data_IF_927476469806
#
_entry.id   IF_927476469806
#
_cell.length_a   1.000
_cell.length_b   1.000
_cell.length_c   1.000
_cell.angle_alpha   90.00
_cell.angle_beta   90.00
_cell.angle_gamma   90.00
#
_symmetry.space_group_name_H-M   'P 1'
#
loop_
_entity.id
_entity.type
_entity.pdbx_description
1 polymer ?
#
# COMPACT_ATOMS: atom_id res chain seq x y z
N UNK A 1 29.26 -21.62 14.08
CA UNK A 1 27.53 -20.88 13.56
C UNK A 1 27.95 -20.05 13.67
N UNK A 2 28.62 -18.85 14.62
CA UNK A 2 28.42 -17.34 14.39
C UNK A 2 29.72 -17.23 13.14
N UNK A 3 30.74 -17.70 12.85
CA UNK A 3 31.89 -18.05 11.33
C UNK A 3 30.67 -17.59 10.10
N UNK A 4 29.67 -18.51 10.04
CA UNK A 4 28.94 -19.29 8.54
C UNK A 4 28.24 -17.90 8.60
N UNK A 5 27.42 -16.92 9.53
CA UNK A 5 26.17 -15.76 9.55
C UNK A 5 26.84 -14.52 8.68
N UNK A 6 28.24 -14.72 9.53
CA UNK A 6 29.30 -13.24 8.79
C UNK A 6 29.62 -13.49 7.34
N UNK A 7 30.11 -14.80 7.03
CA UNK A 7 30.17 -15.09 5.25
C UNK A 7 29.29 -14.60 4.48
N UNK A 8 28.08 -15.01 5.10
CA UNK A 8 26.70 -14.55 4.23
C UNK A 8 26.60 -13.78 4.16
N UNK A 9 26.48 -12.68 4.83
CA UNK A 9 26.17 -11.02 5.58
C UNK A 9 27.17 -10.09 4.58
N UNK A 10 28.35 -10.88 4.71
CA UNK A 10 29.06 -10.26 3.85
C UNK A 10 29.17 -10.78 2.26
N UNK A 11 28.88 -11.83 1.90
CA UNK A 11 28.11 -12.14 0.33
C UNK A 11 27.05 -11.62 0.08
N UNK A 12 25.72 -10.99 0.72
CA UNK A 12 25.08 -10.22 0.86
C UNK A 12 25.12 -8.89 0.14
N UNK A 13 26.33 -8.05 1.35
CA UNK A 13 26.64 -6.76 1.07
C UNK A 13 27.31 -6.88 -0.21
N UNK A 14 28.36 -7.47 -0.24
CA UNK A 14 28.89 -7.78 -2.10
C UNK A 14 28.28 -8.17 -2.92
N UNK A 15 27.25 -8.72 -3.01
CA UNK A 15 26.35 -8.86 -3.95
C UNK A 15 25.37 -7.75 -3.95
N UNK A 16 24.88 -6.99 -3.25
CA UNK A 16 24.36 -5.78 -2.84
C UNK A 16 25.22 -4.39 -3.91
N UNK A 17 26.26 -3.93 -3.15
CA UNK A 17 27.39 -3.54 -4.52
C UNK A 17 27.50 -3.81 -5.26
N UNK A 18 28.35 -5.10 -5.55
CA UNK A 18 28.32 -5.71 -6.98
C UNK A 18 26.95 -5.18 -7.86
N UNK A 19 25.64 -5.88 -7.45
CA UNK A 19 24.24 -5.46 -8.02
C UNK A 19 23.82 -3.55 -8.26
N UNK A 20 24.29 -2.69 -7.38
CA UNK A 20 24.41 -1.04 -7.41
C UNK A 20 25.44 -0.68 -8.50
N UNK A 21 26.82 -1.37 -8.51
CA UNK A 21 27.91 -1.21 -9.32
C UNK A 21 27.90 -2.01 -10.40
N UNK A 22 27.01 -3.38 -10.73
CA UNK A 22 26.79 -4.16 -12.14
C UNK A 22 25.73 -3.21 -12.76
N UNK A 23 26.26 -1.99 -13.47
CA UNK A 23 26.11 -1.48 -14.77
C UNK A 23 24.73 -1.14 -15.02
N UNK A 24 23.58 -1.55 -14.64
CA UNK A 24 22.49 -1.55 -14.91
C UNK A 24 21.69 -0.27 -14.44
N UNK A 25 21.96 0.00 -12.89
CA UNK A 25 21.18 0.68 -11.89
C UNK A 25 21.95 2.18 -12.40
N UNK A 26 23.65 2.16 -12.31
CA UNK A 26 24.21 3.25 -12.30
C UNK A 26 24.02 3.67 -13.45
N UNK A 27 24.37 2.90 -15.18
CA UNK A 27 23.88 3.01 -16.37
C UNK A 27 23.17 3.93 -16.81
N UNK A 28 21.60 3.43 -16.17
CA UNK A 28 20.39 4.20 -16.19
C UNK A 28 19.61 4.96 -15.38
N UNK A 29 20.92 5.77 -14.43
CA UNK A 29 20.87 6.69 -13.22
C UNK A 29 20.36 7.78 -14.26
N UNK A 30 21.20 8.61 -15.46
CA UNK A 30 21.30 9.76 -16.78
C UNK A 30 19.74 9.25 -17.19
N UNK A 31 19.17 7.98 -17.74
CA UNK A 31 18.16 7.95 -18.61
C UNK A 31 16.75 7.60 -17.53
N UNK A 32 16.89 7.60 -16.54
CA UNK A 32 15.26 7.75 -15.19
C UNK A 32 15.10 8.95 -15.26
N UNK A 33 16.65 9.96 -14.93
CA UNK A 33 16.15 11.60 -14.53
C UNK A 33 15.75 12.14 -16.19
N UNK A 34 16.17 11.75 -17.67
CA UNK A 34 15.88 12.42 -18.50
C UNK A 34 13.80 11.70 -18.62
N UNK A 35 13.84 10.43 -18.26
CA UNK A 35 12.39 10.04 -18.28
C UNK A 35 11.70 10.81 -17.12
N UNK A 36 12.07 11.07 -16.16
CA UNK A 36 11.25 11.81 -15.15
C UNK A 36 11.17 13.65 -15.94
N UNK A 37 11.67 13.62 -16.51
CA UNK A 37 11.90 15.13 -16.80
C UNK A 37 10.85 14.83 -17.94
N UNK A 38 10.87 14.49 -18.89
CA UNK A 38 10.22 14.69 -19.80
C UNK A 38 8.70 14.23 -19.23
N UNK A 39 8.21 13.21 -18.39
CA UNK A 39 7.15 13.46 -17.81
C UNK A 39 6.72 14.58 -16.99
N UNK A 40 7.08 15.12 -16.41
CA UNK A 40 6.73 16.48 -15.67
C UNK A 40 6.79 17.90 -16.08
N UNK A 41 7.54 17.75 -17.96
CA UNK A 41 7.21 19.01 -18.36
C UNK A 41 6.09 18.76 -19.35
N UNK A 42 5.54 17.13 -19.55
CA UNK A 42 4.48 16.61 -20.50
C UNK A 42 3.51 16.92 -19.74
N UNK A 43 3.44 16.79 -18.63
CA UNK A 43 2.29 17.17 -17.35
C UNK A 43 1.75 18.08 -16.93
N UNK A 44 3.06 19.29 -16.84
CA UNK A 44 2.81 20.56 -17.41
C UNK A 44 2.20 21.22 -18.53
N UNK A 45 2.66 21.16 -19.90
CA UNK A 45 2.00 21.29 -20.92
C UNK A 45 1.06 21.04 -21.04
N UNK A 46 0.53 20.00 -21.02
CA UNK A 46 -1.24 19.48 -21.44
C UNK A 46 -2.01 19.08 -20.20
N UNK A 47 -1.46 19.14 -18.81
CA UNK A 47 -2.43 19.04 -17.77
C UNK A 47 -2.99 20.43 -17.47
N UNK A 48 -2.40 21.53 -17.99
CA UNK A 48 -3.04 23.15 -17.94
C UNK A 48 -4.53 23.16 -18.61
N UNK A 49 -4.62 22.66 -20.14
CA UNK A 49 -5.41 22.39 -20.41
C UNK A 49 -6.80 21.69 -19.84
N UNK A 50 -6.12 20.63 -19.22
CA UNK A 50 -7.05 19.57 -18.87
C UNK A 50 -7.72 19.76 -17.34
N UNK A 51 -6.95 20.60 -16.75
CA UNK A 51 -7.50 21.58 -15.40
C UNK A 51 -8.44 22.36 -15.81
N UNK A 52 -8.12 23.18 -17.04
CA UNK A 52 -8.89 24.56 -16.92
C UNK A 52 -10.12 23.85 -17.46
N UNK A 53 -10.15 22.55 -18.48
CA UNK A 53 -11.48 22.12 -18.93
C UNK A 53 -12.26 21.40 -17.65
N UNK A 54 -11.87 21.17 -16.68
CA UNK A 54 -12.45 20.48 -15.80
C UNK A 54 -13.07 21.14 -14.63
N UNK A 55 -12.25 22.66 -14.38
CA UNK A 55 -12.42 24.12 -13.49
C UNK A 55 -13.86 23.97 -14.17
N UNK A 56 -14.04 24.79 -15.43
CA UNK A 56 -15.04 25.13 -16.56
C UNK A 56 -16.42 23.94 -16.29
N UNK A 57 -16.47 22.84 -15.99
CA UNK A 57 -16.86 21.77 -16.38
C UNK A 57 -17.75 21.65 -14.51
N UNK A 58 -17.03 21.98 -13.65
CA UNK A 58 -17.03 22.43 -11.79
C UNK A 58 -17.77 23.74 -11.78
N UNK A 59 -17.56 25.02 -13.10
CA UNK A 59 -17.93 26.07 -12.51
C UNK A 59 -16.98 26.56 -11.61
N UNK A 60 -15.64 25.91 -10.92
CA UNK A 60 -14.73 26.45 -10.08
C UNK A 60 -13.71 27.55 -10.61
N UNK A 61 -13.56 28.81 -10.11
CA UNK A 61 -12.90 29.88 -10.54
C UNK A 61 -11.50 30.03 -9.86
N UNK A 62 -11.38 29.58 -8.74
CA UNK A 62 -10.13 29.41 -7.92
C UNK A 62 -9.76 27.89 -7.59
N UNK A 63 -8.24 27.67 -7.79
CA UNK A 63 -7.75 26.88 -7.83
C UNK A 63 -7.76 26.90 -6.18
N UNK A 64 -7.52 27.59 -5.39
CA UNK A 64 -7.48 26.93 -4.16
C UNK A 64 -8.70 26.52 -3.64
N UNK A 65 -9.54 26.65 -3.98
CA UNK A 65 -10.68 25.71 -4.19
C UNK A 65 -10.18 23.99 -3.61
N UNK A 66 -8.74 23.59 -4.28
CA UNK A 66 -8.98 22.47 -4.26
C UNK A 66 -8.58 21.89 -3.18
N UNK A 67 -7.78 22.98 -2.64
CA UNK A 67 -6.87 22.86 -1.40
C UNK A 67 -8.09 22.45 -0.05
N UNK A 68 -9.07 23.61 -0.24
CA UNK A 68 -9.98 23.37 1.23
C UNK A 68 -11.07 22.03 0.73
N UNK A 69 -10.95 21.10 -0.72
CA UNK A 69 -11.64 20.21 -1.06
C UNK A 69 -10.63 18.98 0.04
N UNK A 70 -9.86 18.88 -0.30
CA UNK A 70 -8.87 17.84 0.18
C UNK A 70 -8.74 18.36 1.71
N UNK A 71 -8.54 19.39 2.47
CA UNK A 71 -8.94 19.37 4.02
C UNK A 71 -10.25 19.08 4.57
N UNK A 72 -11.40 19.65 3.66
CA UNK A 72 -12.64 19.23 4.36
C UNK A 72 -12.89 17.59 3.80
N UNK A 73 -12.35 16.96 2.66
CA UNK A 73 -12.21 15.36 2.91
C UNK A 73 -11.66 14.60 3.99
N UNK A 74 -10.44 15.23 4.04
CA UNK A 74 -9.54 14.80 5.53
C UNK A 74 -10.41 14.75 6.83
N UNK A 75 -10.74 15.82 6.88
CA UNK A 75 -11.50 16.19 8.22
C UNK A 75 -12.52 14.95 8.47
N UNK A 76 -13.57 14.64 7.15
CA UNK A 76 -14.20 13.67 6.88
C UNK A 76 -13.62 12.22 7.26
N UNK A 77 -13.02 11.93 6.41
CA UNK A 77 -12.04 11.01 7.15
C UNK A 77 -11.68 10.59 7.67
N UNK A 78 -11.15 11.33 8.93
CA UNK A 78 -10.45 11.74 10.20
C UNK A 78 -12.00 11.46 11.68
N UNK A 79 -13.35 11.86 10.57
CA UNK A 79 -14.58 11.70 11.45
C UNK A 79 -14.59 10.36 11.82
N UNK A 80 -14.91 9.47 10.61
CA UNK A 80 -14.73 8.16 10.38
C UNK A 80 -13.88 7.22 11.00
N UNK A 81 -12.81 7.77 11.48
CA UNK A 81 -11.84 6.59 12.67
C UNK A 81 -11.88 6.92 14.21
N UNK A 82 -13.03 7.57 14.53
CA UNK A 82 -14.24 7.80 15.69
C UNK A 82 -14.47 6.77 16.45
N UNK A 83 -15.06 6.10 16.79
CA UNK A 83 -15.74 5.33 17.45
C UNK A 83 -17.00 5.22 17.25
N UNK A 84 -17.71 5.03 16.75
CA UNK A 84 -19.07 5.51 16.78
C UNK A 84 -20.43 4.75 18.21
N UNK A 85 -21.41 6.01 18.11
CA UNK A 85 -22.18 5.59 19.33
C UNK A 85 -23.01 3.99 19.05
N UNK A 86 -22.68 3.98 17.20
CA UNK A 86 -23.46 2.55 16.32
C UNK A 86 -22.49 1.61 16.58
N UNK A 87 -21.51 1.99 16.72
CA UNK A 87 -20.13 0.35 17.44
C UNK A 87 -20.73 -0.18 18.71
N UNK A 88 -20.75 1.40 19.85
CA UNK A 88 -21.48 1.13 20.84
C UNK A 88 -22.83 0.03 21.08
N UNK A 89 -23.63 0.44 20.08
CA UNK A 89 -24.54 -0.57 19.58
C UNK A 89 -24.13 -1.76 18.95
N UNK A 90 -23.68 -1.84 17.90
CA UNK A 90 -23.02 -3.16 17.85
C UNK A 90 -22.68 -4.18 18.41
N UNK A 91 -22.18 -3.78 19.50
CA UNK A 91 -21.46 -4.61 20.84
C UNK A 91 -22.54 -4.90 21.75
N UNK A 92 -23.49 -3.52 22.00
CA UNK A 92 -24.80 -4.50 22.74
C UNK A 92 -25.43 -5.37 21.68
N UNK A 93 -25.80 -5.06 20.63
CA UNK A 93 -26.45 -6.10 19.71
C UNK A 93 -25.87 -7.77 19.35
N UNK A 94 -24.07 -7.48 19.87
CA UNK A 94 -23.59 -8.94 19.71
C UNK A 94 -23.94 -9.57 21.27
N UNK A 95 -24.04 -8.61 22.44
CA UNK A 95 -24.09 -9.16 23.59
C UNK A 95 -25.64 -9.42 23.69
N UNK A 96 -26.70 -9.05 23.03
CA UNK A 96 -28.26 -9.41 23.01
C UNK A 96 -28.20 -10.80 21.86
N UNK A 97 -27.09 -10.90 21.39
CA UNK A 97 -27.68 -12.80 20.32
C UNK A 97 -26.68 -13.58 21.47
N UNK A 98 -25.93 -13.38 21.99
CA UNK A 98 -24.79 -14.19 22.65
C UNK A 98 -26.12 -14.39 24.27
N UNK A 99 -26.80 -13.61 24.55
CA UNK A 99 -27.52 -13.64 25.80
C UNK A 99 -29.31 -14.92 25.07
N UNK A 100 -30.13 -14.03 23.37
CA UNK A 100 -30.50 -14.91 22.71
C UNK A 100 -29.86 -16.87 22.83
N UNK A 101 -28.36 -16.80 22.04
CA UNK A 101 -28.38 -18.18 22.13
C UNK A 101 -28.35 -18.89 23.61
N UNK A 102 -28.21 -18.23 24.58
CA UNK A 102 -27.88 -18.57 26.03
C UNK A 102 -29.70 -18.84 26.87
N UNK A 103 -30.51 -18.01 26.47
CA UNK A 103 -31.62 -18.32 27.10
C UNK A 103 -32.63 -19.58 26.32
N UNK A 104 -32.55 -19.54 24.86
CA UNK A 104 -32.48 -20.50 23.85
C UNK A 104 -31.78 -21.73 24.45
N UNK A 105 -30.63 -21.94 24.57
CA UNK A 105 -30.03 -23.26 24.87
C UNK A 105 -30.74 -23.78 26.44
N UNK A 106 -31.10 -22.54 27.26
CA UNK A 106 -31.80 -22.76 28.73
C UNK A 106 -33.10 -23.76 28.38
N UNK A 107 -33.84 -22.94 27.64
CA UNK A 107 -35.21 -23.21 27.28
C UNK A 107 -35.37 -24.88 26.45
N UNK A 108 -34.35 -24.72 25.89
CA UNK A 108 -34.42 -26.23 25.19
C UNK A 108 -33.85 -27.66 26.13
N UNK A 109 -33.09 -27.23 27.03
CA UNK A 109 -32.53 -27.96 28.03
C UNK A 109 -34.07 -27.81 29.30
N UNK A 110 -34.79 -27.14 29.58
CA UNK A 110 -36.29 -27.48 30.28
C UNK A 110 -36.61 -28.71 29.63
N UNK A 111 -37.34 -27.89 28.33
CA UNK A 111 -38.48 -28.65 27.37
C UNK A 111 -37.42 -29.96 27.18
N UNK A 112 -36.11 -30.46 27.16
CA UNK A 112 -35.78 -31.63 27.33
C UNK A 112 -35.84 -32.59 28.79
N UNK A 113 -35.86 -31.60 29.70
CA UNK A 113 -36.29 -32.53 31.12
C UNK A 113 -37.70 -32.35 31.49
N UNK A 114 -38.60 -31.58 30.74
CA UNK A 114 -39.54 -31.83 30.97
C UNK A 114 -40.72 -32.82 31.22
N UNK A 115 -40.87 -33.55 31.76
CA UNK A 115 -41.92 -34.74 31.80
C UNK A 115 -42.75 -35.14 32.51
N UNK A 116 -43.93 -35.46 31.39
CA UNK A 116 -45.50 -34.99 31.81
C UNK A 116 -46.03 -36.01 32.91
N UNK A 117 -46.06 -35.50 34.33
CA UNK A 117 -46.46 -36.68 35.28
C UNK A 117 -47.96 -37.06 35.07
N UNK A 118 -47.99 -38.24 34.09
CA UNK A 118 -49.17 -38.89 34.15
C UNK A 118 -49.84 -39.59 35.38
N UNK A 119 -51.57 -40.05 35.88
CA UNK A 119 -51.79 -40.53 36.64
C UNK A 119 -51.46 -41.74 36.69
N UNK A 120 -50.77 -42.76 35.63
CA UNK A 120 -50.02 -43.76 36.26
C UNK A 120 -48.76 -44.02 37.04
N UNK A 121 -48.17 -42.66 37.18
CA UNK A 121 -46.33 -42.69 37.50
C UNK A 121 -46.06 -42.10 39.06
N UNK A 122 -47.70 -41.33 39.66
CA UNK A 122 -47.97 -40.28 41.20
C UNK A 122 -47.00 -41.30 42.14
N UNK A 123 -46.34 -40.93 42.86
CA UNK A 123 -46.04 -41.04 43.99
C UNK A 123 -46.56 -40.48 45.25
N UNK A 124 -46.78 -39.38 45.17
CA UNK A 124 -47.30 -38.51 46.04
C UNK A 124 -48.54 -37.19 45.87
N UNK A 125 -49.85 -36.90 45.71
CA UNK A 125 -50.34 -36.04 45.08
C UNK A 125 -49.65 -34.57 45.62
N UNK A 126 -49.80 -34.85 47.09
CA UNK A 126 -49.00 -33.29 47.60
C UNK A 126 -47.81 -32.92 47.10
N UNK A 127 -47.28 -33.67 47.60
CA UNK A 127 -44.78 -33.35 46.68
C UNK A 127 -45.34 -33.02 45.53
N UNK A 128 -46.06 -34.07 44.38
CA UNK A 128 -46.18 -34.26 43.03
C UNK A 128 -46.80 -32.43 42.46
N UNK A 129 -47.65 -32.12 42.94
CA UNK A 129 -47.89 -30.63 42.54
C UNK A 129 -47.51 -29.59 42.81
N UNK A 130 -47.12 -29.72 43.85
CA UNK A 130 -45.92 -28.61 44.16
C UNK A 130 -44.62 -28.46 43.19
N UNK A 131 -43.74 -29.88 43.23
CA UNK A 131 -42.91 -30.03 42.29
C UNK A 131 -43.37 -29.69 40.25
N UNK A 132 -44.10 -29.83 39.85
CA UNK A 132 -45.15 -29.47 38.44
C UNK A 132 -45.19 -27.97 39.06
N UNK A 133 -45.83 -27.60 39.67
CA UNK A 133 -46.02 -26.33 39.58
C UNK A 133 -44.69 -25.10 39.85
N UNK A 134 -43.48 -25.95 40.59
CA UNK A 134 -42.91 -25.22 40.38
C UNK A 134 -41.99 -25.78 38.93
N UNK A 135 -41.82 -26.55 38.41
CA UNK A 135 -41.32 -26.61 37.19
C UNK A 135 -42.11 -25.94 36.00
N UNK A 136 -43.48 -25.90 36.25
CA UNK A 136 -43.75 -25.12 35.25
C UNK A 136 -43.96 -23.50 35.20
N UNK A 137 -43.62 -22.87 36.47
CA UNK A 137 -42.82 -21.85 36.75
C UNK A 137 -41.31 -21.35 36.16
N UNK A 138 -40.65 -22.58 36.29
CA UNK A 138 -39.43 -22.36 35.27
C UNK A 138 -39.59 -22.45 33.87
N UNK A 139 -40.47 -23.04 33.58
CA UNK A 139 -40.31 -22.99 32.18
C UNK A 139 -40.98 -22.27 31.83
N UNK A 140 -42.11 -21.51 31.97
CA UNK A 140 -42.53 -19.88 31.94
C UNK A 140 -41.39 -18.62 31.79
N UNK A 141 -40.77 -18.81 32.56
CA UNK A 141 -40.05 -17.73 33.20
C UNK A 141 -38.70 -18.06 32.04
N UNK A 142 -37.95 -18.84 31.69
CA UNK A 142 -37.61 -19.32 30.63
C UNK A 142 -37.92 -19.19 29.28
N UNK A 143 -38.55 -19.42 29.12
CA UNK A 143 -39.97 -18.57 27.44
C UNK A 143 -39.76 -17.30 27.93
N UNK A 144 -40.42 -16.59 28.77
CA UNK A 144 -40.53 -15.35 28.73
C UNK A 144 -39.25 -14.38 28.52
N UNK A 145 -38.08 -15.18 28.96
CA UNK A 145 -36.84 -14.63 28.59
C UNK A 145 -36.34 -14.82 27.64
N UNK A 146 -36.73 -15.88 26.88
CA UNK A 146 -36.30 -16.00 25.17
C UNK A 146 -37.12 -15.36 24.45
N UNK A 147 -38.21 -14.88 24.95
CA UNK A 147 -39.37 -13.87 24.17
C UNK A 147 -38.62 -12.15 24.51
N UNK A 148 -38.25 -12.41 25.70
CA UNK A 148 -37.22 -10.82 25.76
C UNK A 148 -36.16 -10.59 25.32
N UNK A 149 -35.37 -11.42 25.20
CA UNK A 149 -33.90 -11.38 24.42
C UNK A 149 -34.62 -11.46 22.32
N UNK A 150 -35.23 -12.23 22.91
CA UNK A 150 -35.45 -12.14 20.71
C UNK A 150 -36.17 -10.70 20.53
N UNK A 151 -37.40 -10.15 21.29
CA UNK A 151 -37.87 -8.75 21.01
C UNK A 151 -36.68 -7.55 21.21
N UNK A 152 -35.66 -7.97 21.89
CA UNK A 152 -34.36 -6.69 22.32
C UNK A 152 -33.65 -7.28 20.69
N UNK A 153 -32.98 -8.41 20.76
CA UNK A 153 -32.74 -8.27 19.05
C UNK A 153 -33.35 -7.97 17.84
N UNK A 154 -34.66 -7.97 17.81
CA UNK A 154 -35.36 -7.40 16.64
C UNK A 154 -35.71 -5.84 16.65
N UNK A 155 -35.35 -5.38 17.82
CA UNK A 155 -35.59 -4.12 17.86
C UNK A 155 -34.29 -3.11 17.49
N UNK A 156 -33.45 -3.74 18.10
CA UNK A 156 -31.90 -3.48 17.29
C UNK A 156 -31.44 -3.82 16.51
N UNK A 157 -32.33 -4.72 15.41
CA UNK A 157 -32.03 -5.03 14.18
C UNK A 157 -32.66 -4.21 13.01
N UNK A 158 -34.25 -3.54 13.29
CA UNK A 158 -34.61 -2.50 13.21
C UNK A 158 -34.01 -1.31 13.46
N UNK A 159 -33.63 -0.78 14.64
CA UNK A 159 -32.78 0.39 14.96
C UNK A 159 -31.48 0.59 13.92
N UNK A 160 -30.49 -0.70 13.91
CA UNK A 160 -29.62 -0.90 13.17
C UNK A 160 -29.95 -0.99 11.55
N UNK A 161 -31.20 -1.26 10.99
CA UNK A 161 -31.60 -1.39 9.57
C UNK A 161 -30.35 -2.51 9.08
N UNK A 162 -29.79 -3.51 9.95
CA UNK A 162 -29.20 -4.75 9.51
C UNK A 162 -29.44 -5.51 8.21
N UNK A 163 -30.59 -6.01 7.71
CA UNK A 163 -30.94 -6.70 6.00
C UNK A 163 -30.29 -5.21 5.44
N UNK A 164 -30.01 -4.29 5.37
CA UNK A 164 -29.72 -3.68 4.65
C UNK A 164 -28.42 -2.95 4.48
N UNK A 165 -27.61 -2.85 5.62
CA UNK A 165 -26.12 -2.91 5.67
C UNK A 165 -25.51 -3.99 5.24
N UNK A 166 -25.63 -5.02 5.63
CA UNK A 166 -24.80 -6.24 5.53
C UNK A 166 -24.81 -6.46 3.79
N UNK A 167 -25.79 -6.26 3.11
CA UNK A 167 -26.11 -6.00 1.37
C UNK A 167 -25.23 -4.79 0.72
N UNK A 168 -25.30 -4.05 1.62
CA UNK A 168 -24.48 -3.27 0.83
C UNK A 168 -22.87 -3.29 0.64
N UNK A 169 -22.53 -3.86 2.44
CA UNK A 169 -21.34 -3.54 2.99
C UNK A 169 -20.70 -4.93 1.84
N UNK A 170 -21.37 -5.82 1.51
CA UNK A 170 -21.25 -7.22 0.48
C UNK A 170 -20.82 -6.78 -0.52
N UNK A 171 -21.38 -5.75 -1.16
CA UNK A 171 -21.70 -5.32 -2.55
C UNK A 171 -20.19 -4.22 -2.42
N UNK A 172 -19.88 -3.48 -1.53
CA UNK A 172 -18.85 -2.46 -1.42
C UNK A 172 -17.37 -3.39 -1.76
N UNK A 173 -17.47 -4.83 -0.17
CA UNK A 173 -15.78 -5.18 -0.38
C UNK A 173 -15.59 -6.05 -1.68
N UNK A 174 -17.16 -6.52 -2.44
CA UNK A 174 -17.02 -6.78 -3.62
C UNK A 174 -16.54 -6.03 -4.84
N UNK A 175 -17.05 -4.98 -5.02
CA UNK A 175 -16.05 -3.71 -5.94
C UNK A 175 -14.85 -3.32 -4.87
N UNK A 176 -14.31 -3.16 -4.15
CA UNK A 176 -13.55 -2.73 -3.54
C UNK A 176 -12.22 -3.89 -4.09
N UNK A 177 -12.55 -5.08 -3.98
CA UNK A 177 -11.25 -6.65 -4.77
C UNK A 177 -11.39 -6.24 -5.52
N UNK A 178 -12.30 -5.91 -6.81
CA UNK A 178 -12.28 -5.42 -7.96
C UNK A 178 -11.35 -4.29 -8.17
N UNK A 179 -12.13 -2.99 -7.85
CA UNK A 179 -11.07 -1.90 -7.84
C UNK A 179 -8.92 -2.59 -7.81
N UNK A 180 -8.79 -3.41 -6.57
CA UNK A 180 -7.26 -4.36 -6.46
C UNK A 180 -6.82 -4.94 -7.32
N UNK A 181 -8.01 -5.31 -8.30
CA UNK A 181 -7.72 -6.52 -9.14
C UNK A 181 -7.28 -5.79 -10.09
N UNK A 182 -8.63 -4.68 -10.44
CA UNK A 182 -8.07 -4.01 -11.81
C UNK A 182 -6.75 -2.78 -11.99
N UNK A 183 -6.27 -2.62 -10.55
CA UNK A 183 -5.20 -2.12 -10.21
C UNK A 183 -3.51 -2.91 -10.77
N UNK A 184 -3.99 -4.00 -10.50
CA UNK A 184 -3.03 -5.47 -10.34
C UNK A 184 -2.83 -5.48 -11.97
N UNK A 185 -4.02 -5.33 -12.86
CA UNK A 185 -3.55 -5.73 -13.86
C UNK A 185 -3.45 -4.30 -15.03
N UNK A 186 -3.19 -2.71 -14.41
CA UNK A 186 -2.51 -2.42 -14.97
C UNK A 186 -0.65 -2.13 -14.89
N UNK A 187 -0.76 -2.71 -13.80
CA UNK A 187 1.35 -3.06 -13.44
C UNK A 187 1.86 -3.80 -14.59
N UNK A 188 2.97 -2.75 -15.32
CA UNK A 188 3.41 -3.22 -16.38
C UNK A 188 5.03 -4.50 -15.46
N UNK A 189 5.01 -5.33 -15.89
CA UNK A 189 6.10 -6.67 -15.63
C UNK A 189 5.08 -7.89 -15.23
N UNK A 190 3.70 -7.88 -15.15
CA UNK A 190 3.17 -9.08 -15.17
C UNK A 190 3.09 -9.65 -16.00
N UNK A 191 3.83 -11.29 -15.70
CA UNK A 191 3.66 -12.15 -16.79
C UNK A 191 2.13 -12.76 -17.32
N UNK A 192 2.56 -13.14 -18.59
CA UNK A 192 1.26 -13.80 -19.08
C UNK A 192 0.15 -14.80 -18.03
N UNK A 193 0.56 -15.75 -17.75
CA UNK A 193 -0.34 -16.61 -16.29
C UNK A 193 -0.68 -15.78 -15.71
N UNK A 194 0.28 -15.14 -14.96
CA UNK A 194 -0.61 -13.63 -13.63
C UNK A 194 -1.73 -12.59 -14.42
N UNK A 195 -1.67 -12.43 -15.98
CA UNK A 195 -3.05 -11.26 -16.43
C UNK A 195 -3.87 -12.46 -16.63
N UNK A 196 -3.49 -13.96 -16.93
CA UNK A 196 -4.57 -14.77 -16.89
C UNK A 196 -5.26 -15.19 -15.57
N UNK A 197 -4.30 -15.19 -14.66
CA UNK A 197 -5.42 -15.34 -12.83
C UNK A 197 -6.05 -13.95 -12.77
N UNK A 198 -5.85 -12.79 -13.55
CA UNK A 198 -6.37 -11.62 -13.37
C UNK A 198 -7.33 -11.17 -13.59
N UNK A 199 -7.14 -11.73 -15.05
CA UNK A 199 -8.52 -11.79 -15.73
C UNK A 199 -9.72 -12.72 -15.08
N UNK A 200 -9.32 -13.61 -15.20
CA UNK A 200 -10.67 -14.75 -14.47
C UNK A 200 -10.85 -14.16 -12.55
N UNK A 201 -10.07 -13.69 -12.17
CA UNK A 201 -10.07 -13.04 -10.76
C UNK A 201 -11.46 -11.93 -10.66
N UNK A 202 -11.66 -11.07 -12.11
CA UNK A 202 -12.02 -10.12 -12.05
C UNK A 202 -13.76 -10.42 -12.98
N UNK A 203 -13.42 -11.80 -13.40
CA UNK A 203 -14.66 -12.69 -14.41
C UNK A 203 -15.79 -12.59 -13.17
N UNK A 204 -14.66 -13.30 -12.25
CA UNK A 204 -15.73 -14.08 -10.73
C UNK A 204 -16.08 -12.68 -9.75
N UNK A 205 -14.98 -11.65 -9.84
CA UNK A 205 -15.38 -10.53 -8.89
C UNK A 205 -16.80 -9.99 -9.57
N UNK A 206 -16.96 -9.79 -11.09
CA UNK A 206 -18.09 -9.48 -11.91
C UNK A 206 -19.09 -10.43 -11.65
N UNK A 207 -19.34 -11.58 -11.50
CA UNK A 207 -20.18 -12.28 -11.34
C UNK A 207 -20.40 -12.00 -9.68
N UNK A 208 -19.44 -11.75 -9.16
CA UNK A 208 -20.22 -12.10 -7.29
C UNK A 208 -20.80 -10.41 -7.27
N UNK A 209 -20.37 -9.51 -7.79
CA UNK A 209 -21.11 -8.23 -7.86
C UNK A 209 -22.40 -8.47 -8.50
N UNK A 210 -22.93 -9.01 -9.10
CA UNK A 210 -24.05 -9.07 -9.87
C UNK A 210 -25.48 -9.53 -8.76
N UNK A 211 -24.73 -10.83 -8.17
CA UNK A 211 -25.02 -11.67 -7.38
C UNK A 211 -25.80 -11.08 -5.60
N UNK A 212 -24.50 -10.01 -5.26
CA UNK A 212 -24.31 -8.96 -4.32
C UNK A 212 -25.72 -7.88 -4.35
N UNK A 213 -25.65 -7.25 -5.84
CA UNK A 213 -26.57 -6.41 -6.12
C UNK A 213 -27.92 -7.01 -6.25
N UNK A 214 -27.90 -8.29 -6.53
CA UNK A 214 -29.55 -8.46 -6.42
C UNK A 214 -29.97 -8.44 -5.53
N UNK A 215 -29.12 -8.78 -4.11
CA UNK A 215 -29.68 -8.71 -2.86
C UNK A 215 -29.70 -7.74 -2.14
N UNK A 216 -28.77 -7.23 -2.26
CA UNK A 216 -29.24 -5.17 -1.84
C UNK A 216 -30.63 -4.70 -2.53
N UNK A 217 -30.35 -4.62 -4.34
CA UNK A 217 -31.79 -4.25 -4.87
C UNK A 217 -33.14 -4.89 -4.38
N UNK A 218 -33.03 -6.35 -3.83
CA UNK A 218 -34.26 -7.02 -2.82
C UNK A 218 -34.94 -6.28 -1.63
N UNK A 219 -33.44 -5.89 -1.31
CA UNK A 219 -33.60 -5.35 0.72
C UNK A 219 -34.06 -3.91 0.68
N UNK A 220 -33.62 -3.15 -0.65
CA UNK A 220 -34.00 -2.04 -1.06
C UNK A 220 -35.04 -1.33 -1.55
N UNK A 221 -35.58 -2.59 -2.15
CA UNK A 221 -36.94 -2.23 -2.90
C UNK A 221 -38.32 -2.15 -1.67
N UNK A 222 -37.77 -3.74 -0.47
CA UNK A 222 -38.48 -3.85 0.26
C UNK A 222 -38.82 -2.06 1.47
N UNK A 223 -37.72 -1.64 1.16
CA UNK A 223 -37.19 -0.65 2.26
C UNK A 223 -37.81 0.63 1.75
N UNK A 224 -38.40 0.45 0.27
CA UNK A 224 -38.37 2.17 -0.45
C UNK A 224 -37.42 2.92 -1.24
N UNK A 225 -36.50 2.24 -0.80
CA UNK A 225 -34.77 3.18 -1.36
C UNK A 225 -34.64 2.95 -2.54
N UNK A 226 -33.51 3.70 -3.19
CA UNK A 226 -32.99 3.60 -4.59
C UNK A 226 -32.36 2.19 -4.88
N UNK A 227 -32.38 1.44 -5.92
CA UNK A 227 -31.94 0.65 -6.78
C UNK A 227 -30.00 1.23 -7.40
N UNK A 228 -29.60 0.09 -7.19
CA UNK A 228 -28.60 0.14 -8.07
C UNK A 228 -28.10 -0.57 -8.83
N UNK A 229 -27.80 -0.02 -10.16
CA UNK A 229 -27.54 -0.75 -11.43
C UNK A 229 -25.94 -1.06 -11.65
N UNK A 230 -25.87 -2.13 -12.32
CA UNK A 230 -24.23 -2.60 -12.14
C UNK A 230 -23.35 -1.99 -13.39
N UNK A 231 -23.94 -1.32 -13.81
CA UNK A 231 -22.97 -0.26 -14.84
C UNK A 231 -22.70 0.97 -14.15
N UNK A 232 -23.53 1.73 -13.25
CA UNK A 232 -22.72 2.45 -12.40
C UNK A 232 -22.27 1.97 -11.03
N UNK A 233 -22.04 1.20 -10.54
CA UNK A 233 -21.25 0.53 -9.40
C UNK A 233 -19.69 0.18 -10.15
N UNK A 234 -20.27 -0.37 -11.44
CA UNK A 234 -19.18 -0.53 -12.14
C UNK A 234 -18.01 1.01 -12.52
N UNK A 235 -18.98 1.79 -12.63
CA UNK A 235 -18.22 3.19 -13.11
C UNK A 235 -17.45 3.36 -11.68
N UNK A 236 -17.90 3.39 -10.52
CA UNK A 236 -17.50 4.02 -9.48
C UNK A 236 -15.97 3.50 -9.32
N UNK A 237 -14.85 4.47 -9.24
CA UNK A 237 -13.26 4.25 -9.18
C UNK A 237 -12.87 4.50 -7.72
N UNK A 238 -13.63 5.04 -6.61
CA UNK A 238 -13.03 5.40 -5.93
C UNK A 238 -13.80 4.87 -4.20
N UNK A 239 -13.42 4.74 -3.18
CA UNK A 239 -13.97 3.82 -2.18
C UNK A 239 -15.38 5.23 -1.59
N UNK A 240 -14.82 6.27 -2.37
CA UNK A 240 -15.99 7.45 -1.37
C UNK A 240 -16.98 7.47 -2.80
N UNK A 241 -17.27 7.05 -3.53
CA UNK A 241 -18.47 6.73 -4.48
C UNK A 241 -19.22 5.69 -4.19
N UNK A 242 -19.01 4.82 -2.88
CA UNK A 242 -19.27 3.75 -2.13
C UNK A 242 -20.35 4.26 -0.34
N UNK A 243 -19.40 5.52 -0.14
CA UNK A 243 -19.40 6.43 0.86
C UNK A 243 -21.11 7.02 0.69
N UNK A 244 -20.86 7.27 -0.19
CA UNK A 244 -22.47 8.40 -1.22
C UNK A 244 -23.70 6.96 -0.87
N UNK A 245 -23.60 5.91 -0.80
CA UNK A 245 -24.43 4.86 -0.81
C UNK A 245 -25.08 4.36 1.01
N UNK A 246 -23.95 4.62 1.65
CA UNK A 246 -24.66 4.78 2.93
C UNK A 246 -25.24 5.81 3.24
N UNK A 247 -26.50 5.24 3.64
CA UNK A 247 -27.45 6.64 4.17
C UNK A 247 -27.25 6.83 5.61
N UNK A 248 -26.14 6.83 5.91
CA UNK A 248 -25.77 6.97 7.25
C UNK A 248 -24.63 7.77 7.53
N UNK A 249 -24.23 8.63 8.62
CA UNK A 249 -23.09 9.46 9.00
C UNK A 249 -22.67 11.05 8.73
N UNK A 250 -23.08 11.03 7.46
CA UNK A 250 -23.34 12.56 6.87
C UNK A 250 -23.71 12.40 5.27
N UNK A 251 -24.74 13.06 4.89
CA UNK A 251 -25.04 13.58 3.16
C UNK A 251 -24.25 14.13 2.81
N UNK A 252 -22.90 13.10 2.60
CA UNK A 252 -21.47 13.55 1.98
C UNK A 252 -22.29 14.31 0.74
N UNK A 253 -23.39 13.52 -0.43
CA UNK A 253 -23.63 13.52 -1.88
C UNK A 253 -24.23 15.19 -1.88
N UNK A 254 -24.21 15.63 -1.04
CA UNK A 254 -24.09 17.57 -1.14
C UNK A 254 -22.75 18.38 -1.07
N UNK A 255 -21.72 17.48 -0.79
CA UNK A 255 -20.61 17.82 -0.68
C UNK A 255 -20.00 18.08 -2.68
N UNK A 256 -19.43 19.40 -2.90
CA UNK A 256 -18.78 19.49 -4.15
C UNK A 256 -17.75 18.48 -4.62
N UNK A 257 -16.80 18.14 -3.32
CA UNK A 257 -15.91 17.42 -3.64
C UNK A 257 -15.93 15.98 -4.42
N UNK A 258 -17.21 15.68 -4.07
CA UNK A 258 -17.42 14.00 -4.00
C UNK A 258 -17.75 13.65 -5.44
N UNK A 259 -18.01 14.71 -6.16
CA UNK A 259 -18.13 14.19 -7.38
C UNK A 259 -17.28 13.54 -8.21
N UNK A 260 -16.77 12.55 -9.42
CA UNK A 260 -16.26 11.94 -10.09
C UNK A 260 -15.24 13.14 -10.95
N UNK A 261 -15.76 14.40 -11.26
CA UNK A 261 -15.37 15.06 -12.05
C UNK A 261 -14.61 15.70 -11.26
N UNK A 262 -14.98 16.38 -9.89
CA UNK A 262 -14.35 17.03 -8.70
C UNK A 262 -12.51 16.33 -8.35
N UNK A 263 -12.98 14.99 -7.77
CA UNK A 263 -12.00 14.30 -8.14
C UNK A 263 -10.94 13.99 -9.02
N UNK A 264 -11.63 14.18 -10.11
CA UNK A 264 -10.33 13.93 -11.58
C UNK A 264 -9.64 15.42 -11.70
N UNK A 265 -10.48 16.57 -11.31
CA UNK A 265 -9.67 18.13 -11.52
C UNK A 265 -8.73 17.98 -10.13
N UNK A 266 -9.40 17.93 -8.59
CA UNK A 266 -8.67 17.78 -7.68
C UNK A 266 -6.75 16.75 -7.78
N UNK A 267 -7.46 15.69 -8.08
CA UNK A 267 -5.77 14.96 -8.88
C UNK A 267 -4.94 15.75 -9.90
N UNK A 268 -5.58 16.13 -10.89
CA UNK A 268 -4.96 16.66 -11.58
C UNK A 268 -4.36 18.30 -11.25
N UNK A 269 -4.81 18.84 -10.69
CA UNK A 269 -4.02 20.15 -9.81
C UNK A 269 -3.07 19.51 -8.96
N UNK A 270 -3.58 18.63 -7.79
CA UNK A 270 -2.07 18.18 -7.34
C UNK A 270 -0.93 17.61 -7.94
N UNK A 271 -1.25 16.81 -8.94
CA UNK A 271 -0.47 16.27 -10.20
C UNK A 271 0.12 17.72 -10.45
N UNK A 272 -0.10 18.39 -11.21
CA UNK A 272 0.43 19.72 -11.48
C UNK A 272 1.00 20.34 -10.43
N UNK A 273 0.86 20.54 -9.48
CA UNK A 273 1.65 21.30 -8.52
C UNK A 273 3.04 20.25 -8.39
N UNK A 274 2.84 19.17 -8.24
CA UNK A 274 4.05 18.00 -7.77
C UNK A 274 4.77 18.04 -8.85
N UNK A 275 4.53 17.82 -10.14
CA UNK A 275 4.84 18.17 -11.14
C UNK A 275 6.32 19.39 -11.61
N UNK A 276 5.78 20.64 -10.96
CA UNK A 276 6.66 21.68 -10.50
C UNK A 276 7.44 21.52 -9.71
N UNK A 277 7.18 20.77 -8.55
CA UNK A 277 8.13 20.69 -7.60
C UNK A 277 9.36 20.04 -8.49
N UNK A 278 8.68 18.85 -9.12
CA UNK A 278 9.33 17.25 -9.52
C UNK A 278 10.58 17.96 -10.49
N UNK A 279 10.69 19.18 -10.98
CA UNK A 279 11.28 19.76 -11.67
C UNK A 279 12.39 20.11 -11.27
N UNK A 280 12.00 21.01 -9.61
CA UNK A 280 12.76 21.65 -9.41
C UNK A 280 14.02 20.46 -8.62
N UNK A 281 13.46 19.59 -8.45
CA UNK A 281 14.42 18.50 -7.33
C UNK A 281 15.15 17.65 -8.67
N UNK A 282 14.75 17.63 -9.55
CA UNK A 282 15.62 17.07 -10.60
C UNK A 282 16.28 18.45 -11.49
N UNK A 283 16.41 19.19 -11.12
CA UNK A 283 17.46 20.20 -11.63
C UNK A 283 18.32 20.39 -10.90
N UNK A 284 18.04 20.04 -9.37
CA UNK A 284 19.03 19.67 -8.24
C UNK A 284 19.86 18.25 -8.33
N UNK A 285 19.10 17.45 -8.32
CA UNK A 285 19.72 16.04 -8.44
C UNK A 285 20.53 16.04 -9.96
N UNK A 286 20.07 16.41 -11.62
CA UNK A 286 21.22 16.72 -12.26
C UNK A 286 22.34 17.73 -11.77
N UNK A 287 22.28 18.54 -11.44
CA UNK A 287 23.38 19.27 -10.83
C UNK A 287 24.41 18.52 -9.70
N UNK A 288 23.80 17.80 -9.40
CA UNK A 288 24.83 16.78 -7.72
C UNK A 288 25.25 15.68 -8.98
N UNK A 289 24.23 14.76 -9.46
CA UNK A 289 25.28 13.98 -10.61
C UNK A 289 26.04 14.45 -11.51
N UNK A 290 26.06 15.40 -12.21
CA UNK A 290 27.35 16.07 -12.88
C UNK A 290 28.33 16.24 -11.81
N UNK A 291 28.20 16.83 -10.47
CA UNK A 291 29.10 16.86 -9.88
C UNK A 291 29.78 15.97 -9.06
N UNK A 292 29.26 14.52 -8.74
CA UNK A 292 29.25 13.40 -8.44
C UNK A 292 30.36 12.68 -9.61
N UNK A 293 29.69 12.83 -10.87
CA UNK A 293 30.41 12.20 -12.17
C UNK A 293 31.74 12.86 -11.91
N UNK A 294 31.77 13.84 -11.89
CA UNK A 294 33.80 14.44 -12.18
C UNK A 294 34.42 14.46 -10.93
N UNK A 295 33.48 14.18 -9.52
CA UNK A 295 34.45 14.23 -8.27
C UNK A 295 35.22 12.63 -8.13
N UNK A 296 33.97 11.70 -8.62
CA UNK A 296 34.45 10.52 -8.69
C UNK A 296 35.39 10.10 -9.42
N UNK A 297 35.30 10.77 -11.13
CA UNK A 297 36.59 10.44 -11.74
C UNK A 297 37.93 10.80 -11.41
N UNK A 298 37.79 12.11 -10.65
CA UNK A 298 39.03 12.32 -9.91
C UNK A 298 39.49 12.05 -8.72
N UNK A 299 38.39 11.40 -7.92
CA UNK A 299 38.55 10.40 -6.75
C UNK A 299 39.69 9.16 -7.12
N UNK A 300 39.31 8.50 -7.86
CA UNK A 300 39.60 7.08 -8.58
C UNK A 300 40.70 7.42 -9.48
N UNK A 301 41.00 8.57 -10.07
CA UNK A 301 42.63 9.10 -10.60
C UNK A 301 43.40 9.50 -9.45
N UNK A 302 43.46 9.71 -8.11
CA UNK A 302 44.12 10.39 -7.37
C UNK A 302 44.06 9.27 -6.67
N UNK A 303 43.08 8.11 -6.19
CA UNK A 303 44.05 6.86 -5.43
C UNK A 303 44.45 6.27 -6.38
N UNK A 304 44.18 6.25 -7.60
CA UNK A 304 45.45 5.20 -8.28
C UNK A 304 46.39 5.50 -8.16
N UNK A 305 46.81 7.09 -8.30
CA UNK A 305 48.38 7.46 -8.02
C UNK A 305 48.95 7.40 -6.85
N UNK A 306 47.78 7.43 -5.69
CA UNK A 306 48.77 7.61 -4.33
C UNK A 306 49.11 5.88 -4.10
N UNK A 307 48.58 5.02 -4.80
CA UNK A 307 49.00 3.56 -4.67
C UNK A 307 49.78 2.68 -5.86
N UNK A 308 50.44 3.34 -6.61
CA UNK A 308 50.91 3.29 -7.46
C UNK A 308 52.59 2.79 -7.41
N UNK A 309 53.09 3.58 -6.60
CA UNK A 309 53.94 3.11 -5.89
C UNK A 309 54.14 2.27 -4.92
N UNK A 310 53.11 2.37 -3.86
CA UNK A 310 53.57 1.63 -2.75
C UNK A 310 52.71 0.36 -2.47
N UNK A 311 51.43 -0.10 -3.24
CA UNK A 311 51.14 -1.11 -3.87
C UNK A 311 50.27 -1.27 -5.18
N UNK A 312 51.30 -1.68 -6.52
CA UNK A 312 50.40 -1.46 -7.44
C UNK A 312 49.54 -2.38 -7.83
N UNK A 313 49.80 -3.14 -7.00
CA UNK A 313 48.49 -4.46 -7.46
C UNK A 313 46.81 -3.79 -7.20
N UNK A 314 47.19 -3.41 -5.67
CA UNK A 314 45.41 -2.01 -5.95
C UNK A 314 45.69 -0.98 -6.54
N UNK A 315 46.54 -0.71 -6.86
CA UNK A 315 46.42 0.44 -8.15
C UNK A 315 45.90 -0.17 -9.68
N UNK A 316 46.61 -1.04 -9.87
CA UNK A 316 45.83 -2.00 -11.01
C UNK A 316 44.43 -2.42 -11.11
N UNK A 317 43.69 -2.83 -9.42
CA UNK A 317 42.54 -3.08 -9.27
C UNK A 317 41.83 -1.48 -9.73
N UNK A 318 42.30 -0.73 -9.06
CA UNK A 318 41.34 0.84 -8.96
C UNK A 318 41.01 1.20 -10.49
N UNK A 319 42.18 1.02 -11.02
CA UNK A 319 42.34 1.60 -12.62
C UNK A 319 41.64 0.31 -13.48
N UNK A 320 41.00 -0.49 -13.17
CA UNK A 320 40.45 -1.42 -13.71
C UNK A 320 38.63 -1.00 -13.43
N UNK A 321 38.69 -0.76 -11.99
CA UNK A 321 37.20 -0.36 -11.33
C UNK A 321 36.86 1.44 -11.91
N UNK A 322 37.88 1.72 -12.47
CA UNK A 322 37.56 3.46 -13.08
C UNK A 322 37.54 2.81 -14.00
N UNK A 323 38.06 1.87 -15.40
CA UNK A 323 37.74 1.53 -16.58
C UNK A 323 36.74 1.40 -17.23
N UNK A 324 35.67 0.42 -15.84
CA UNK A 324 34.33 0.39 -16.18
C UNK A 324 33.52 1.38 -15.29
N UNK A 325 33.74 2.21 -14.58
CA UNK A 325 32.67 3.27 -14.34
C UNK A 325 33.31 4.67 -15.55
N UNK A 326 34.04 4.87 -16.14
CA UNK A 326 34.60 5.70 -17.23
C UNK A 326 33.77 5.28 -19.00
N UNK A 327 33.61 3.99 -18.73
CA UNK A 327 32.72 3.27 -19.91
C UNK A 327 31.07 4.11 -19.84
N UNK A 328 30.45 4.41 -18.99
CA UNK A 328 29.82 5.33 -18.75
C UNK A 328 29.21 6.73 -19.18
N UNK A 329 30.35 7.29 -18.56
CA UNK A 329 30.55 9.08 -18.70
C UNK A 329 30.20 9.28 -19.65
N UNK A 330 30.36 8.95 -20.96
CA UNK A 330 30.21 9.21 -22.24
C UNK A 330 28.40 9.59 -22.38
N UNK A 331 27.86 8.24 -22.23
CA UNK A 331 26.72 8.08 -21.83
C UNK A 331 25.72 8.82 -21.45
N UNK A 332 26.33 9.21 -19.58
CA UNK A 332 25.66 10.16 -18.32
C UNK A 332 25.84 11.56 -19.36
N UNK A 333 26.65 11.93 -19.43
CA UNK A 333 27.24 13.35 -20.53
C UNK A 333 26.21 13.55 -21.73
N UNK A 334 25.73 12.28 -23.05
CA UNK A 334 25.11 12.65 -23.73
C UNK A 334 23.38 12.80 -23.22
N UNK A 335 23.32 11.68 -21.87
CA UNK A 335 21.94 11.75 -21.47
C UNK A 335 21.65 12.87 -20.76
N UNK A 336 22.27 13.31 -20.24
CA UNK A 336 22.57 15.49 -19.41
C UNK A 336 22.39 16.29 -20.51
N UNK A 337 23.44 15.97 -21.85
CA UNK A 337 23.16 16.80 -22.40
C UNK A 337 21.60 17.03 -23.25
N UNK A 338 21.32 15.98 -23.66
CA UNK A 338 19.98 15.56 -24.10
C UNK A 338 18.51 16.42 -23.20
N UNK A 339 19.11 16.27 -21.73
CA UNK A 339 17.91 17.10 -20.94
C UNK A 339 18.19 18.43 -21.03
N UNK A 340 19.40 18.76 -20.88
CA UNK A 340 19.70 20.77 -21.42
C UNK A 340 18.72 20.99 -22.95
N UNK A 341 18.80 20.10 -23.79
CA UNK A 341 17.75 20.46 -25.07
C UNK A 341 16.10 20.47 -24.80
N UNK A 342 16.27 20.26 -23.88
CA UNK A 342 14.39 20.16 -23.56
C UNK A 342 13.75 21.48 -23.37
N UNK A 343 13.14 21.83 -23.88
CA UNK A 343 12.12 22.86 -23.83
C UNK A 343 11.80 23.75 -22.64
N UNK A 344 11.82 24.35 -21.64
CA UNK A 344 11.51 24.17 -20.37
C UNK A 344 12.58 23.79 -19.03
N UNK A 345 13.71 23.28 -19.48
CA UNK A 345 14.62 22.69 -18.81
C UNK A 345 15.28 24.27 -18.35
N UNK A 346 15.39 24.52 -16.65
CA UNK A 346 16.02 25.56 -16.28
C UNK A 346 17.17 25.15 -14.82
N UNK A 347 17.30 24.15 -15.44
CA UNK A 347 18.72 23.67 -14.56
C UNK A 347 19.67 24.11 -15.12
N UNK A 348 21.16 23.36 -14.61
CA UNK A 348 22.61 23.31 -14.79
C UNK A 348 23.26 22.44 -15.09
N UNK A 349 23.82 22.55 -16.27
CA UNK A 349 25.29 21.15 -16.04
C UNK A 349 26.55 21.47 -15.57
N UNK A 350 26.60 22.48 -15.25
CA UNK A 350 27.80 22.88 -14.42
C UNK A 350 28.06 21.88 -13.34
N UNK A 351 29.35 21.87 -13.52
CA UNK A 351 29.59 21.07 -12.25
C UNK A 351 29.96 21.98 -10.57
N UNK A 352 29.12 21.82 -9.67
CA UNK A 352 29.29 22.32 -8.74
C UNK A 352 30.19 21.87 -7.41
N UNK A 353 29.69 21.94 -6.26
CA UNK A 353 31.41 21.83 -5.61
C UNK A 353 30.58 21.14 -4.30
N UNK A 354 30.90 19.83 -3.52
CA UNK A 354 30.00 18.74 -3.11
C UNK A 354 30.35 19.48 -1.55
N UNK A 355 28.73 19.09 -0.93
CA UNK A 355 29.67 19.84 0.87
C UNK A 355 29.98 18.79 1.32
N UNK A 356 29.77 17.03 0.95
CA UNK A 356 30.66 16.27 1.67
C UNK A 356 31.30 15.79 1.41
N UNK A 357 32.49 15.82 2.66
CA UNK A 357 34.08 15.60 2.35
C UNK A 357 34.48 14.80 3.67
N UNK A 358 33.46 13.29 4.11
CA UNK A 358 33.95 12.27 4.72
C UNK A 358 34.69 11.42 4.43
N UNK A 359 35.06 10.51 4.59
CA UNK A 359 36.19 9.06 4.48
C UNK A 359 35.06 8.42 3.33
N UNK A 360 35.53 8.29 2.57
CA UNK A 360 35.03 7.57 1.40
C UNK A 360 33.77 8.38 0.28
N UNK A 361 34.13 9.44 0.38
CA UNK A 361 32.98 10.40 -0.07
C UNK A 361 33.62 10.81 -1.69
N UNK A 362 32.95 11.26 -2.88
CA UNK A 362 33.41 11.52 -4.29
C UNK A 362 34.06 12.53 -3.57
N UNK A 363 34.29 13.77 -3.23
CA UNK A 363 34.82 14.56 -3.22
C UNK A 363 36.13 14.99 -2.26
N UNK A 364 35.87 13.35 -1.29
CA UNK A 364 37.18 13.37 -0.37
C UNK A 364 38.36 13.72 -0.90
N UNK A 365 39.84 14.05 -0.21
CA UNK A 365 41.31 13.66 -0.78
C UNK A 365 41.55 12.41 -0.40
N UNK A 366 41.61 11.53 -1.26
CA UNK A 366 42.56 10.31 -0.84
C UNK A 366 43.85 10.67 0.31
N UNK A 367 43.24 9.59 1.26
CA UNK A 367 44.57 9.43 2.23
C UNK A 367 44.96 7.73 2.45
N UNK A 368 45.98 7.64 2.34
CA UNK A 368 46.31 6.32 2.78
C UNK A 368 46.42 5.99 3.96
N UNK A 369 45.30 4.90 3.52
CA UNK A 369 44.34 3.84 5.00
C UNK A 369 45.66 3.08 5.37
N UNK A 370 46.38 2.73 6.49
CA UNK A 370 46.99 1.40 6.55
C UNK A 370 46.24 0.15 6.56
N UNK A 371 46.75 -0.54 5.87
CA UNK A 371 46.17 -1.70 6.20
C UNK A 371 45.30 -2.32 7.34
N UNK A 372 46.29 -2.25 8.39
CA UNK A 372 46.06 -2.47 9.62
C UNK A 372 44.84 -1.91 10.17
N UNK A 373 44.34 -0.39 10.28
CA UNK A 373 43.37 -0.05 10.39
C UNK A 373 41.99 -0.19 10.22
N UNK A 374 41.54 -1.03 8.82
CA UNK A 374 41.02 -1.53 8.81
C UNK A 374 40.56 -2.78 9.11
N UNK A 375 41.62 -3.72 9.70
CA UNK A 375 41.47 -4.53 10.47
C UNK A 375 41.57 -4.87 11.74
N UNK A 376 41.12 -3.74 12.19
CA UNK A 376 41.32 -3.30 14.07
C UNK A 376 39.94 -2.52 14.38
N UNK A 377 39.42 -2.29 13.29
CA UNK A 377 37.44 -1.28 13.54
C UNK A 377 36.97 -1.84 14.10
N UNK A 378 36.17 -1.99 15.57
CA UNK A 378 34.85 -2.90 15.61
C UNK A 378 34.48 -2.18 14.99
N UNK A 379 32.83 -3.17 14.82
CA UNK A 379 31.58 -2.80 13.85
C UNK A 379 30.99 -1.55 14.57
N UNK A 380 31.06 -0.38 13.69
CA UNK A 380 30.07 0.14 13.71
C UNK A 380 28.56 -0.08 14.08
N UNK A 381 28.60 0.07 15.03
CA UNK A 381 26.87 -0.15 16.04
C UNK A 381 25.97 0.83 15.78
N UNK A 382 25.49 0.99 14.39
CA UNK A 382 24.38 2.45 14.18
C UNK A 382 23.93 2.26 15.04
N UNK A 383 23.63 3.31 15.74
CA UNK A 383 22.25 3.99 16.62
C UNK A 383 21.10 3.49 15.27
N UNK A 384 19.81 2.52 16.06
CA UNK A 384 18.51 2.05 15.40
C UNK A 384 18.04 3.97 15.69
N UNK A 385 18.25 4.74 15.27
CA UNK A 385 17.00 5.99 14.56
C UNK A 385 16.02 5.09 13.68
N UNK A 386 14.94 4.63 13.72
CA UNK A 386 13.69 4.41 13.10
C UNK A 386 13.64 5.75 12.10
N UNK A 387 13.76 5.73 10.98
CA UNK A 387 13.84 6.46 9.93
C UNK A 387 12.59 5.12 8.86
N UNK A 388 11.16 5.49 8.94
CA UNK A 388 10.38 5.13 8.72
C UNK A 388 10.63 4.53 6.86
N UNK A 389 11.02 3.62 6.62
CA UNK A 389 10.76 3.08 4.93
C UNK A 389 9.45 3.27 4.80
N UNK A 390 9.27 3.81 3.13
CA UNK A 390 8.39 3.93 2.60
C UNK A 390 8.54 2.59 2.31
N UNK A 391 6.90 1.80 2.32
CA UNK A 391 7.14 0.56 1.84
C UNK A 391 6.27 0.83 0.53
N UNK A 392 7.14 1.13 -0.79
CA UNK A 392 6.47 0.41 -2.28
C UNK A 392 8.11 0.02 -3.41
N UNK A 393 8.54 -0.94 -2.54
CA UNK A 393 9.37 -1.56 -3.42
C UNK A 393 8.75 -2.98 -3.84
N UNK A 394 8.44 -3.13 -5.20
CA UNK A 394 8.22 -4.35 -6.27
C UNK A 394 9.11 -5.58 -6.20
N UNK A 395 8.18 -6.25 -4.67
CA UNK A 395 8.80 -7.70 -4.77
C UNK A 395 8.37 -8.30 -5.89
N UNK A 396 9.44 -8.20 -6.84
CA UNK A 396 9.38 -9.13 -7.84
C UNK A 396 10.97 -9.20 -8.12
N UNK A 397 11.93 -10.44 -7.90
CA UNK A 397 12.79 -10.93 -8.11
C UNK A 397 13.32 -12.12 -7.14
N UNK A 398 12.72 -12.80 -6.24
CA UNK A 398 13.10 -13.60 -5.20
C UNK A 398 13.50 -14.88 -5.64
N UNK A 399 13.29 -15.10 -6.87
CA UNK A 399 13.53 -16.79 -7.47
C UNK A 399 15.06 -16.52 -8.29
N UNK A 400 15.40 -15.64 -8.56
CA UNK A 400 16.64 -15.36 -9.37
C UNK A 400 17.88 -15.21 -8.89
N UNK A 401 17.67 -15.05 -7.63
CA UNK A 401 18.63 -14.51 -6.81
C UNK A 401 19.63 -15.90 -5.99
N UNK A 402 18.85 -17.10 -5.63
CA UNK A 402 19.00 -18.10 -5.82
C UNK A 402 19.93 -19.26 -6.90
N UNK A 403 19.33 -19.38 -8.03
CA UNK A 403 19.70 -19.82 -8.99
C UNK A 403 20.52 -19.21 -9.04
N UNK A 404 21.44 -18.14 -9.36
CA UNK A 404 22.28 -17.42 -9.78
C UNK A 404 23.86 -17.87 -8.36
N UNK A 405 23.09 -17.50 -7.07
CA UNK A 405 24.36 -18.03 -6.34
C UNK A 405 24.47 -19.49 -6.43
N UNK A 406 23.94 -20.72 -6.93
CA UNK A 406 24.36 -21.74 -7.10
C UNK A 406 24.97 -22.27 -8.16
N UNK A 407 25.06 -20.98 -9.11
CA UNK A 407 25.98 -21.20 -10.16
C UNK A 407 27.06 -20.64 -9.90
N UNK A 408 27.20 -19.37 -9.74
CA UNK A 408 28.63 -19.14 -9.03
C UNK A 408 29.44 -20.29 -8.40
N UNK A 409 28.62 -21.21 -7.43
CA UNK A 409 29.34 -22.04 -6.70
C UNK A 409 29.64 -23.24 -7.34
N UNK A 410 29.07 -23.25 -8.40
CA UNK A 410 29.55 -24.38 -9.79
C UNK A 410 31.19 -23.34 -10.40
N UNK A 411 30.88 -22.45 -10.51
CA UNK A 411 32.07 -21.95 -11.21
C UNK A 411 33.29 -21.77 -10.31
N UNK A 412 33.46 -21.83 -9.20
CA UNK A 412 34.41 -21.50 -8.13
C UNK A 412 35.00 -22.80 -7.77
N UNK A 413 34.35 -23.74 -8.28
CA UNK A 413 34.44 -25.50 -7.89
C UNK A 413 35.47 -26.10 -9.07
N UNK A 414 35.09 -25.51 -10.34
CA UNK A 414 36.27 -25.83 -11.71
C UNK A 414 37.21 -25.25 -11.23
N UNK A 415 37.49 -24.16 -10.45
CA UNK A 415 38.48 -23.48 -10.29
C UNK A 415 39.57 -23.78 -9.17
N UNK A 416 39.53 -24.52 -8.93
CA UNK A 416 40.15 -25.34 -7.46
C UNK A 416 40.93 -26.45 -7.96
N UNK A 417 40.57 -27.27 -8.86
CA UNK A 417 40.99 -28.22 -9.33
C UNK A 417 41.98 -27.97 -10.79
N UNK A 418 43.19 -27.61 -10.62
CA UNK A 418 44.38 -27.58 -11.46
C UNK A 418 45.76 -27.15 -10.23
#
# INVERSE_FOLDING_TARGET
MSKVSDSKISKAIACYFEHNDKLEVYANLTKFLLNNYKQALNLLSNGCLTLERLMHELGVSDPDTFKLWLDEECEYLGSLLCEPVEETLQMEYWQWLVNLAGSSKHLESILSTWTVIMANNAASPQSDSSATRKAETVHRHAQENYKKDLKAVQELEGHLKITRHWALDNVERLVVSRIFELSKMNQSGTGYKLHKHIGKALQTCSAAIRAALSQYNAAAKVLGHRTLEFEEVVEYTFLADFDLLRDTWKDISTCPWVSPTAHLAINMYFKLCQAEEEVVHLNVEIHRVVTYLIDKDRYLQACEALYQDTNPTLAYQISRYRAIHSQFTPLHLRTLEKISHLPGFRGTLTPGISVSHGPGDSAHVPQQVPIWSILSSPPICTDDGEEEANEDLDDDHGDDLEEQCEALQHILSVTTDT
#
